data_IF_134755454862
#
_entry.id   IF_134755454862
#
_cell.length_a   1.000
_cell.length_b   1.000
_cell.length_c   1.000
_cell.angle_alpha   90.00
_cell.angle_beta   90.00
_cell.angle_gamma   90.00
#
_symmetry.space_group_name_H-M   'P 1'
#
loop_
_entity.id
_entity.type
_entity.pdbx_description
1 polymer ?
#
# COMPACT_ATOMS: atom_id res chain seq x y z
N UNK A 1 -8.86 -45.32 46.41
CA UNK A 1 -7.39 -45.48 45.31
C UNK A 1 -6.33 -45.29 46.39
N UNK A 2 -5.70 -46.28 46.28
CA UNK A 2 -3.90 -45.97 47.13
C UNK A 2 -2.96 -45.35 46.59
N UNK A 3 -2.78 -44.03 47.57
CA UNK A 3 -1.76 -42.96 47.01
C UNK A 3 -0.39 -43.24 46.09
N UNK A 4 -0.11 -44.81 46.17
CA UNK A 4 1.10 -45.16 45.39
C UNK A 4 0.23 -45.55 43.56
N UNK A 5 -1.08 -45.74 43.69
CA UNK A 5 -1.62 -46.40 42.49
C UNK A 5 -1.95 -44.71 41.19
N UNK A 6 -2.36 -44.23 42.34
CA UNK A 6 -2.38 -42.25 41.82
C UNK A 6 -0.70 -41.39 41.21
N UNK A 7 -0.05 -42.24 42.17
CA UNK A 7 1.18 -41.01 41.65
C UNK A 7 1.77 -41.55 40.48
N UNK A 8 1.94 -42.68 39.59
CA UNK A 8 2.40 -42.16 37.93
C UNK A 8 1.43 -41.67 36.81
N UNK A 9 0.24 -41.64 37.27
CA UNK A 9 -1.07 -40.47 36.88
C UNK A 9 -0.62 -38.86 36.79
N UNK A 10 -0.50 -38.43 37.95
CA UNK A 10 -0.08 -37.41 38.41
C UNK A 10 1.56 -36.94 37.77
N UNK A 11 2.87 -38.18 37.86
CA UNK A 11 3.76 -37.51 37.21
C UNK A 11 3.58 -37.46 35.77
N UNK A 12 2.68 -38.03 35.39
CA UNK A 12 2.35 -38.36 33.82
C UNK A 12 1.86 -37.01 33.41
N UNK A 13 0.93 -36.64 34.23
CA UNK A 13 0.15 -34.95 33.61
C UNK A 13 1.38 -34.14 33.97
N UNK A 14 2.21 -34.02 34.75
CA UNK A 14 2.88 -33.04 35.41
C UNK A 14 3.89 -33.10 34.22
N UNK A 15 4.72 -34.21 33.92
CA UNK A 15 5.26 -34.44 32.62
C UNK A 15 5.16 -34.08 31.23
N UNK A 16 3.70 -33.93 31.00
CA UNK A 16 3.07 -33.22 30.13
C UNK A 16 2.79 -31.45 29.80
N UNK A 17 2.59 -31.58 30.94
CA UNK A 17 2.37 -29.95 30.96
C UNK A 17 4.10 -29.14 31.08
N UNK A 18 4.91 -30.03 31.83
CA UNK A 18 5.96 -28.97 31.65
C UNK A 18 6.55 -29.47 30.28
N UNK A 19 6.09 -30.25 29.69
CA UNK A 19 6.79 -30.48 27.79
C UNK A 19 6.58 -29.07 27.38
N UNK A 20 5.09 -28.95 27.29
CA UNK A 20 4.59 -28.44 26.14
C UNK A 20 4.84 -26.48 26.77
N UNK A 21 4.76 -26.82 28.33
CA UNK A 21 5.50 -25.11 28.39
C UNK A 21 7.06 -24.45 28.05
N UNK A 22 7.52 -25.73 28.26
CA UNK A 22 9.22 -26.14 28.51
C UNK A 22 9.33 -25.09 26.50
N UNK A 23 8.63 -26.49 25.64
CA UNK A 23 8.52 -26.29 24.16
C UNK A 23 8.05 -25.11 23.80
N UNK A 24 7.11 -24.27 24.28
CA UNK A 24 6.57 -23.23 24.13
C UNK A 24 7.44 -21.99 24.53
N UNK A 25 8.27 -22.22 25.74
CA UNK A 25 9.09 -21.26 26.04
C UNK A 25 10.44 -21.14 25.08
N UNK A 26 10.74 -22.25 24.88
CA UNK A 26 12.09 -22.51 24.06
C UNK A 26 11.70 -21.91 22.34
N UNK A 27 10.76 -22.46 21.67
CA UNK A 27 10.21 -22.12 20.80
C UNK A 27 9.99 -20.26 20.25
N UNK A 28 10.46 -19.37 21.67
CA UNK A 28 10.28 -17.70 21.50
C UNK A 28 11.70 -17.84 20.57
N UNK A 29 13.08 -18.09 20.98
CA UNK A 29 13.89 -18.05 20.67
C UNK A 29 14.39 -18.42 19.40
N UNK A 30 14.75 -17.37 18.53
CA UNK A 30 15.01 -18.34 17.30
C UNK A 30 16.51 -19.43 17.06
N UNK A 31 17.26 -19.25 17.61
CA UNK A 31 18.01 -20.18 17.83
C UNK A 31 18.18 -21.35 18.50
N UNK A 32 16.65 -21.77 19.17
CA UNK A 32 16.53 -22.99 19.10
C UNK A 32 15.51 -23.65 18.63
N UNK A 33 15.47 -23.45 17.51
CA UNK A 33 14.19 -23.99 16.63
C UNK A 33 14.65 -24.83 16.14
N UNK A 34 16.07 -24.97 15.32
CA UNK A 34 16.65 -26.29 14.67
C UNK A 34 16.38 -27.10 15.59
N UNK A 35 17.12 -26.95 16.95
CA UNK A 35 17.57 -28.35 17.84
C UNK A 35 15.72 -28.83 18.39
N UNK A 36 14.58 -28.17 17.93
CA UNK A 36 13.20 -28.41 18.35
C UNK A 36 12.91 -29.31 17.41
N UNK A 37 12.94 -28.72 16.10
CA UNK A 37 12.63 -29.43 15.13
C UNK A 37 13.35 -30.60 15.01
N UNK A 38 14.84 -31.01 14.76
CA UNK A 38 15.65 -31.76 15.01
C UNK A 38 15.06 -33.54 15.80
N UNK A 39 14.43 -32.49 16.94
CA UNK A 39 13.91 -33.49 18.07
C UNK A 39 12.63 -34.17 18.08
N UNK A 40 12.27 -33.78 16.54
CA UNK A 40 11.01 -34.15 16.38
C UNK A 40 9.86 -33.63 17.04
N UNK A 41 9.70 -32.32 17.64
CA UNK A 41 8.80 -31.86 18.46
C UNK A 41 7.49 -31.54 17.97
N UNK A 42 7.60 -31.52 16.75
CA UNK A 42 5.84 -31.38 16.02
C UNK A 42 4.83 -32.50 16.06
N UNK A 43 6.18 -33.60 16.14
CA UNK A 43 4.98 -35.12 15.97
C UNK A 43 4.48 -35.35 17.35
N UNK A 44 5.33 -35.08 18.93
CA UNK A 44 4.82 -34.97 20.10
C UNK A 44 3.86 -33.92 20.69
N UNK A 45 3.96 -32.66 19.83
CA UNK A 45 2.88 -31.38 20.37
C UNK A 45 1.23 -32.18 19.62
N UNK A 46 1.88 -32.63 18.50
CA UNK A 46 0.33 -32.96 17.72
C UNK A 46 -0.89 -33.54 18.13
N UNK A 47 -0.81 -34.86 19.23
CA UNK A 47 -1.48 -35.37 20.03
C UNK A 47 -1.91 -34.61 21.16
N UNK A 48 -1.31 -33.53 21.80
CA UNK A 48 -1.38 -32.81 22.62
C UNK A 48 -2.79 -31.95 22.41
N UNK A 49 -2.72 -31.45 21.28
CA UNK A 49 -3.88 -30.82 21.20
C UNK A 49 -5.54 -30.95 21.33
N UNK A 50 -5.78 -32.18 21.32
CA UNK A 50 -6.70 -33.06 21.69
C UNK A 50 -6.48 -33.77 23.40
N UNK A 51 -5.60 -33.13 24.21
CA UNK A 51 -5.65 -33.72 25.17
C UNK A 51 -6.66 -32.89 26.35
N UNK A 52 -7.08 -33.54 27.49
CA UNK A 52 -8.39 -33.47 28.00
C UNK A 52 -7.96 -32.24 29.56
N UNK A 53 -6.62 -31.72 29.20
CA UNK A 53 -6.25 -30.43 30.03
C UNK A 53 -6.50 -29.31 29.18
N UNK A 54 -7.43 -28.47 29.25
CA UNK A 54 -7.21 -27.22 28.40
C UNK A 54 -5.87 -26.02 28.24
N UNK A 55 -4.94 -26.12 29.42
CA UNK A 55 -3.86 -25.09 29.47
C UNK A 55 -2.72 -26.34 28.57
N UNK A 56 -2.43 -27.67 28.64
CA UNK A 56 -2.07 -28.55 27.70
C UNK A 56 -2.17 -28.05 26.29
N UNK A 57 -3.73 -28.14 25.53
CA UNK A 57 -3.64 -27.73 24.53
C UNK A 57 -3.33 -25.93 23.94
N UNK A 58 -3.67 -25.30 24.92
CA UNK A 58 -3.57 -24.39 24.55
C UNK A 58 -1.74 -23.96 24.52
N UNK A 59 -1.05 -24.43 25.04
CA UNK A 59 0.49 -24.36 25.35
C UNK A 59 1.57 -25.29 23.92
N UNK A 60 0.95 -26.67 23.34
CA UNK A 60 0.53 -27.20 22.13
C UNK A 60 0.40 -25.97 20.84
N UNK A 61 -0.63 -25.75 20.73
CA UNK A 61 -1.15 -24.75 19.86
C UNK A 61 -0.15 -23.70 20.13
N UNK A 62 0.52 -22.82 20.89
CA UNK A 62 1.47 -22.06 21.10
C UNK A 62 2.72 -22.29 20.54
N UNK A 63 3.14 -23.18 20.98
CA UNK A 63 4.62 -24.07 20.44
C UNK A 63 4.40 -24.24 19.12
N UNK A 64 3.46 -24.56 17.90
CA UNK A 64 3.06 -25.18 16.87
C UNK A 64 3.35 -24.04 16.34
N UNK A 65 2.17 -22.78 16.45
CA UNK A 65 2.26 -21.27 16.35
C UNK A 65 3.77 -20.78 15.91
N UNK A 66 4.55 -20.80 17.09
CA UNK A 66 5.85 -19.94 17.20
C UNK A 66 6.88 -20.86 16.13
N UNK A 67 6.75 -21.97 16.13
CA UNK A 67 7.68 -22.87 14.84
C UNK A 67 7.52 -22.77 13.54
N UNK A 68 5.98 -22.73 13.01
CA UNK A 68 5.38 -22.52 12.12
C UNK A 68 5.84 -21.02 11.43
N UNK A 69 5.64 -19.98 12.59
CA UNK A 69 6.13 -18.68 12.54
C UNK A 69 7.31 -18.62 12.08
N UNK A 70 8.30 -18.82 12.41
CA UNK A 70 9.51 -19.19 12.37
C UNK A 70 10.04 -19.01 10.59
N UNK A 71 9.66 -20.64 10.15
CA UNK A 71 9.81 -20.52 8.66
C UNK A 71 8.67 -21.17 7.75
N UNK A 72 9.21 -21.43 6.53
CA UNK A 72 8.27 -21.80 5.74
C UNK A 72 8.56 -23.57 5.63
N UNK A 73 9.18 -23.97 5.92
CA UNK A 73 9.36 -25.35 6.27
C UNK A 73 8.54 -26.15 7.33
N UNK A 74 8.61 -25.22 8.38
CA UNK A 74 8.12 -25.61 9.22
C UNK A 74 6.90 -25.35 9.52
N UNK A 75 6.40 -24.26 8.95
CA UNK A 75 4.93 -24.11 8.29
C UNK A 75 4.11 -25.48 7.12
N UNK A 76 4.83 -25.91 6.81
CA UNK A 76 4.72 -26.71 5.36
C UNK A 76 4.81 -28.82 6.57
N UNK A 77 5.53 -28.41 7.65
CA UNK A 77 5.55 -29.56 8.22
C UNK A 77 4.29 -29.76 9.68
N UNK A 78 3.68 -28.74 9.62
CA UNK A 78 2.49 -28.09 10.06
C UNK A 78 1.29 -28.95 9.51
N UNK A 79 1.47 -28.64 8.31
CA UNK A 79 0.22 -29.22 7.02
C UNK A 79 0.89 -30.93 6.63
N UNK A 80 2.06 -31.50 6.52
CA UNK A 80 1.85 -32.71 6.12
C UNK A 80 2.09 -33.15 7.44
N UNK A 81 2.05 -33.14 8.96
CA UNK A 81 1.80 -33.49 9.70
C UNK A 81 0.18 -33.70 10.11
N UNK A 82 -0.98 -33.41 9.27
CA UNK A 82 -2.24 -33.10 9.60
C UNK A 82 -2.63 -33.07 10.16
N UNK A 83 -2.45 -31.57 11.27
CA UNK A 83 -2.41 -30.73 12.37
C UNK A 83 -3.41 -29.53 11.91
N UNK A 84 -3.77 -29.54 10.77
CA UNK A 84 -4.64 -28.19 10.72
C UNK A 84 -6.09 -28.86 10.48
N UNK A 85 -6.49 -29.87 10.82
CA UNK A 85 -7.72 -30.32 10.98
C UNK A 85 -8.05 -30.45 12.64
N UNK A 86 -7.39 -30.74 13.34
CA UNK A 86 -7.67 -30.70 14.75
C UNK A 86 -7.54 -28.81 15.16
N UNK A 87 -6.94 -28.19 14.44
CA UNK A 87 -6.83 -26.92 14.89
C UNK A 87 -7.95 -26.30 14.15
N UNK A 88 -8.79 -26.61 13.31
CA UNK A 88 -9.65 -26.35 12.92
C UNK A 88 -11.29 -26.46 13.94
N UNK A 89 -10.90 -27.56 14.71
CA UNK A 89 -12.00 -28.48 15.57
C UNK A 89 -11.81 -27.55 16.81
N UNK A 90 -10.41 -27.18 17.08
CA UNK A 90 -10.10 -26.50 18.29
C UNK A 90 -10.72 -25.04 18.04
N UNK A 91 -10.87 -24.72 16.82
CA UNK A 91 -11.65 -23.16 16.99
C UNK A 91 -13.19 -23.45 17.40
N UNK A 92 -13.65 -24.32 17.16
CA UNK A 92 -15.43 -24.95 18.00
C UNK A 92 -15.13 -24.84 19.31
N UNK A 93 -13.97 -24.93 19.78
CA UNK A 93 -14.34 -25.04 21.34
C UNK A 93 -14.50 -23.83 21.73
N UNK A 94 -15.70 -24.53 23.55
CA UNK A 94 -15.44 -22.73 23.96
C UNK A 94 -14.18 -22.14 25.09
N UNK A 95 -12.68 -22.82 25.08
CA UNK A 95 -12.17 -22.20 25.57
C UNK A 95 -11.70 -21.17 24.64
N UNK A 96 -11.72 -19.78 24.85
CA UNK A 96 -11.08 -18.58 24.14
C UNK A 96 -9.57 -18.43 23.96
N UNK A 97 -8.76 -18.96 25.15
CA UNK A 97 -7.07 -19.19 24.68
C UNK A 97 -6.84 -20.23 23.83
N UNK A 98 -7.78 -21.49 24.09
CA UNK A 98 -7.44 -22.20 23.02
C UNK A 98 -7.69 -21.98 21.58
N UNK A 99 -8.78 -21.07 21.38
CA UNK A 99 -9.29 -20.68 20.07
C UNK A 99 -8.22 -19.72 19.57
N UNK A 100 -8.12 -18.86 20.17
CA UNK A 100 -6.75 -17.82 20.27
C UNK A 100 -5.63 -18.43 19.42
N UNK A 101 -5.00 -19.73 20.60
CA UNK A 101 -3.64 -20.08 20.21
C UNK A 101 -4.06 -20.99 18.29
N UNK A 102 -4.59 -21.39 18.33
CA UNK A 102 -4.92 -22.31 17.00
C UNK A 102 -5.01 -21.38 15.53
N UNK A 103 -5.99 -19.89 15.64
CA UNK A 103 -6.11 -19.32 14.98
C UNK A 103 -4.50 -18.49 14.58
N UNK A 104 -3.76 -18.83 15.96
CA UNK A 104 -2.43 -17.97 15.42
C UNK A 104 -1.61 -18.76 14.52
N UNK A 105 -1.57 -20.49 15.06
CA UNK A 105 -1.35 -21.17 14.46
C UNK A 105 -1.70 -21.38 12.66
N UNK A 106 -2.81 -21.25 12.62
CA UNK A 106 -3.55 -21.15 11.45
C UNK A 106 -2.87 -19.92 10.40
N UNK A 107 -2.85 -18.25 10.83
CA UNK A 107 -2.10 -17.47 10.71
C UNK A 107 -0.77 -17.74 10.08
N UNK A 108 0.32 -18.27 11.53
CA UNK A 108 1.59 -18.38 11.33
C UNK A 108 2.04 -19.64 9.95
N UNK A 109 0.85 -20.19 9.41
CA UNK A 109 1.20 -21.44 8.31
C UNK A 109 0.53 -20.13 6.75
N UNK A 110 -0.19 -19.79 7.17
CA UNK A 110 -0.77 -18.79 5.82
C UNK A 110 -0.06 -17.65 5.74
N UNK A 111 0.78 -17.22 6.05
CA UNK A 111 1.33 -16.05 6.09
C UNK A 111 2.71 -16.30 5.03
N UNK A 112 3.16 -17.43 4.76
CA UNK A 112 4.14 -17.48 3.87
C UNK A 112 3.96 -17.72 2.50
N UNK A 113 3.17 -18.77 2.40
CA UNK A 113 2.92 -18.59 0.79
C UNK A 113 1.26 -18.64 0.52
N UNK A 114 0.82 -18.29 -0.76
CA UNK A 114 -0.44 -18.87 -1.01
C UNK A 114 -0.39 -20.38 -1.42
N UNK A 115 0.87 -21.44 -1.56
CA UNK A 115 0.03 -22.58 -1.58
C UNK A 115 0.01 -22.99 0.42
N UNK A 116 0.54 -22.41 1.21
CA UNK A 116 0.46 -22.75 2.74
C UNK A 116 -1.41 -21.89 2.82
N UNK A 117 -1.36 -20.91 2.49
CA UNK A 117 -2.79 -20.54 2.69
C UNK A 117 -4.11 -21.17 2.20
N UNK A 118 -3.75 -21.52 0.94
CA UNK A 118 -4.63 -22.85 0.08
C UNK A 118 -5.10 -23.75 0.83
N UNK A 119 -3.72 -24.81 1.83
CA UNK A 119 -4.02 -25.51 2.42
C UNK A 119 -4.80 -25.19 3.89
N UNK A 120 -4.64 -23.98 4.54
CA UNK A 120 -5.32 -23.38 5.66
C UNK A 120 -6.80 -23.40 4.71
N UNK A 121 -7.19 -23.12 3.71
CA UNK A 121 -8.49 -23.38 3.22
C UNK A 121 -8.92 -24.36 3.09
N UNK A 122 -8.73 -25.26 2.43
CA UNK A 122 -9.14 -26.53 1.96
C UNK A 122 -8.98 -27.28 3.63
N UNK A 123 -8.80 -27.17 4.51
CA UNK A 123 -8.78 -27.77 5.88
C UNK A 123 -10.63 -27.42 6.20
N UNK A 124 -11.07 -26.46 5.78
CA UNK A 124 -12.45 -25.80 6.40
C UNK A 124 -12.04 -24.87 7.59
N UNK A 125 -11.05 -24.10 7.37
CA UNK A 125 -10.83 -23.03 8.68
C UNK A 125 -11.27 -22.30 8.40
N UNK A 126 -11.81 -21.16 7.21
CA UNK A 126 -13.03 -20.01 6.93
C UNK A 126 -14.10 -19.99 7.57
N UNK A 127 -14.66 -21.27 7.77
CA UNK A 127 -16.24 -20.68 8.56
C UNK A 127 -15.88 -20.72 9.91
N UNK A 128 -14.60 -21.32 10.75
CA UNK A 128 -14.79 -21.77 11.80
C UNK A 128 -13.49 -19.97 12.29
N UNK A 129 -12.63 -19.29 11.04
CA UNK A 129 -12.39 -18.16 11.52
C UNK A 129 -13.53 -17.43 11.63
N UNK A 130 -14.29 -17.25 10.75
CA UNK A 130 -15.40 -16.12 10.37
C UNK A 130 -16.25 -16.26 11.61
N UNK A 131 -16.86 -17.69 12.24
CA UNK A 131 -17.24 -17.45 13.35
C UNK A 131 -16.73 -16.90 15.03
N UNK A 132 -15.53 -17.19 14.51
CA UNK A 132 -14.68 -15.98 15.55
C UNK A 132 -14.67 -14.78 15.74
N UNK A 133 -14.70 -14.30 14.63
CA UNK A 133 -15.64 -12.64 14.41
C UNK A 133 -16.58 -12.35 15.39
N UNK A 134 -17.73 -13.28 15.70
CA UNK A 134 -18.92 -13.27 16.18
C UNK A 134 -18.62 -13.26 17.59
N UNK A 135 -17.46 -13.59 18.56
CA UNK A 135 -17.16 -13.67 19.54
C UNK A 135 -17.04 -12.78 20.11
N UNK A 136 -17.41 -12.86 21.64
CA UNK A 136 -17.55 -11.48 22.60
C UNK A 136 -16.33 -10.94 23.39
N UNK A 137 -15.12 -11.92 23.24
CA UNK A 137 -13.63 -11.51 23.25
C UNK A 137 -12.83 -10.91 22.30
N UNK A 138 -12.57 -9.69 22.54
CA UNK A 138 -11.88 -8.88 21.48
C UNK A 138 -10.47 -9.81 20.97
N UNK A 139 -9.99 -10.46 21.69
CA UNK A 139 -8.53 -11.06 21.50
C UNK A 139 -8.96 -12.24 20.79
N UNK A 140 -9.86 -12.64 20.70
CA UNK A 140 -10.19 -14.21 19.64
C UNK A 140 -10.85 -13.65 18.20
N UNK A 141 -10.91 -12.59 18.01
CA UNK A 141 -11.93 -11.44 16.94
C UNK A 141 -10.54 -11.28 16.49
N UNK A 142 -9.55 -10.54 17.18
CA UNK A 142 -7.93 -9.85 16.43
C UNK A 142 -7.21 -11.25 15.59
N UNK A 143 -7.25 -12.60 16.74
CA UNK A 143 -6.64 -13.26 15.87
C UNK A 143 -6.98 -14.03 15.22
N UNK A 144 -8.57 -14.20 14.58
CA UNK A 144 -9.46 -14.46 13.55
C UNK A 144 -8.76 -13.70 12.50
N UNK A 145 -9.37 -12.37 12.61
CA UNK A 145 -8.88 -11.54 11.94
C UNK A 145 -7.66 -10.86 11.28
N UNK A 146 -6.79 -11.45 11.86
CA UNK A 146 -5.47 -11.30 11.23
C UNK A 146 -4.94 -12.47 10.65
N UNK A 147 -5.79 -13.92 10.75
CA UNK A 147 -5.26 -14.88 9.86
C UNK A 147 -6.24 -15.06 8.74
N UNK A 148 -7.68 -14.50 8.51
CA UNK A 148 -8.23 -14.29 8.00
C UNK A 148 -7.24 -12.89 6.76
N UNK A 149 -7.01 -11.93 7.37
CA UNK A 149 -6.54 -10.73 6.48
C UNK A 149 -4.44 -11.86 5.92
N UNK A 150 -4.00 -12.34 6.39
CA UNK A 150 -2.94 -13.17 5.93
C UNK A 150 -3.34 -14.55 4.96
N UNK A 151 -4.57 -14.99 4.90
CA UNK A 151 -4.68 -15.64 3.79
C UNK A 151 -5.50 -14.69 2.75
N UNK A 152 -6.23 -13.48 2.98
CA UNK A 152 -6.37 -12.71 1.20
C UNK A 152 -5.53 -11.90 1.06
N UNK A 153 -3.98 -11.93 1.96
CA UNK A 153 -3.29 -11.25 1.18
C UNK A 153 -2.44 -12.03 -0.18
N UNK A 154 -2.92 -12.80 -0.06
CA UNK A 154 -1.95 -13.48 -1.18
C UNK A 154 -2.19 -13.73 -2.69
N UNK A 155 -3.61 -14.10 -2.81
CA UNK A 155 -3.83 -13.50 -4.41
C UNK A 155 -5.63 -13.30 -4.23
N UNK A 156 -6.15 -12.93 -5.76
CA UNK A 156 -7.65 -12.81 -5.60
C UNK A 156 -8.13 -14.27 -5.28
N UNK A 157 -7.50 -15.42 -5.52
CA UNK A 157 -8.70 -16.26 -5.11
C UNK A 157 -8.97 -16.58 -3.67
N UNK A 158 -8.13 -16.73 -3.46
CA UNK A 158 -8.03 -17.02 -1.74
C UNK A 158 -8.71 -15.62 -0.94
N UNK A 159 -8.37 -14.57 -1.12
CA UNK A 159 -9.21 -12.92 -0.89
C UNK A 159 -10.77 -13.32 -1.28
N UNK A 160 -11.59 -14.29 -2.48
CA UNK A 160 -12.70 -14.25 -2.65
C UNK A 160 -13.19 -15.53 -1.92
N UNK A 161 -12.18 -16.64 -1.76
CA UNK A 161 -12.95 -17.34 -0.31
C UNK A 161 -12.77 -17.04 1.05
N UNK A 162 -12.23 -15.92 1.29
CA UNK A 162 -12.62 -15.39 2.59
C UNK A 162 -14.00 -14.25 2.72
N UNK A 163 -13.88 -13.63 1.01
CA UNK A 163 -15.45 -13.19 0.87
C UNK A 163 -16.75 -14.04 1.27
N UNK A 164 -16.34 -15.23 0.79
CA UNK A 164 -17.60 -16.13 0.17
C UNK A 164 -17.77 -16.72 1.51
N UNK A 165 -16.60 -17.06 2.67
CA UNK A 165 -17.08 -17.00 3.78
C UNK A 165 -17.93 -16.14 4.73
N UNK A 166 -18.12 -15.18 4.26
CA UNK A 166 -19.35 -13.74 5.04
C UNK A 166 -18.33 -13.21 5.88
N UNK A 167 -16.84 -13.16 5.71
CA UNK A 167 -16.27 -12.47 6.42
C UNK A 167 -15.90 -10.77 6.39
N UNK A 168 -16.26 -10.11 5.27
CA UNK A 168 -16.99 -8.85 5.21
C UNK A 168 -17.07 -8.43 6.57
N UNK A 169 -18.84 -8.46 6.60
CA UNK A 169 -19.69 -7.77 6.81
C UNK A 169 -19.52 -7.94 8.53
N UNK A 170 -18.81 -8.83 8.85
CA UNK A 170 -18.15 -8.84 10.50
C UNK A 170 -16.68 -8.24 10.99
N UNK A 171 -15.68 -8.44 9.71
CA UNK A 171 -14.86 -7.11 9.60
C UNK A 171 -15.57 -6.00 9.58
N UNK A 172 -15.90 -5.52 9.15
CA UNK A 172 -16.51 -4.10 9.40
C UNK A 172 -17.44 -3.69 10.67
N UNK A 173 -18.01 -4.84 11.31
CA UNK A 173 -18.69 -4.07 11.91
C UNK A 173 -17.19 -4.46 13.56
N UNK A 174 -16.06 -5.45 12.91
CA UNK A 174 -15.01 -4.98 14.42
C UNK A 174 -13.99 -4.09 13.60
N UNK A 175 -14.17 -3.11 12.80
CA UNK A 175 -13.82 -1.69 12.55
C UNK A 175 -14.50 -0.33 13.33
N UNK A 176 -15.61 -0.94 14.10
CA UNK A 176 -16.44 0.30 14.79
C UNK A 176 -16.09 -0.37 16.36
N UNK A 177 -15.78 -1.47 16.56
CA UNK A 177 -15.95 -1.88 17.93
C UNK A 177 -14.72 -0.74 18.74
N UNK A 178 -14.76 -0.91 20.16
CA UNK A 178 -13.91 0.65 20.76
C UNK A 178 -12.57 -0.19 20.97
N UNK A 179 -12.04 -1.21 20.61
CA UNK A 179 -10.17 -2.16 20.70
C UNK A 179 -9.64 -1.46 19.69
N UNK A 180 -8.68 -0.33 19.87
CA UNK A 180 -7.97 -0.30 18.77
C UNK A 180 -7.24 -0.95 17.79
N UNK A 181 -6.81 -1.94 18.84
CA UNK A 181 -5.89 -3.05 17.82
C UNK A 181 -7.28 -3.92 17.22
N UNK A 182 -7.99 -4.24 18.03
CA UNK A 182 -9.06 -5.04 16.44
C UNK A 182 -9.50 -3.73 15.50
N UNK A 183 -9.41 -2.71 15.47
CA UNK A 183 -10.03 -1.82 14.10
C UNK A 183 -8.77 -1.81 13.22
N UNK A 184 -7.16 -1.57 14.11
CA UNK A 184 -6.29 -1.62 13.20
C UNK A 184 -5.91 -3.25 11.96
N UNK A 185 -6.31 -4.23 13.13
CA UNK A 185 -6.37 -5.56 11.97
C UNK A 185 -7.57 -5.32 11.25
N UNK A 186 -8.95 -5.04 11.60
CA UNK A 186 -9.46 -5.10 10.76
C UNK A 186 -9.56 -4.14 9.29
N UNK A 187 -8.77 -3.02 9.75
CA UNK A 187 -9.24 -2.34 8.40
C UNK A 187 -7.99 -2.64 7.44
N UNK A 188 -6.82 -3.61 8.03
CA UNK A 188 -6.06 -4.06 7.10
C UNK A 188 -6.25 -5.48 6.54
N UNK A 189 -7.36 -6.39 6.92
CA UNK A 189 -8.06 -7.64 6.29
C UNK A 189 -8.72 -6.75 5.39
N UNK A 190 -9.74 -6.08 5.69
CA UNK A 190 -10.43 -4.86 4.52
C UNK A 190 -9.64 -4.45 3.26
N UNK A 191 -8.36 -4.13 3.39
CA UNK A 191 -7.38 -3.65 2.74
C UNK A 191 -7.30 -4.96 1.84
N UNK A 192 -6.40 -5.69 2.39
CA UNK A 192 -5.69 -7.33 1.62
C UNK A 192 -6.54 -7.90 1.01
N UNK A 193 -8.50 -7.52 1.32
CA UNK A 193 -9.10 -8.18 0.54
C UNK A 193 -9.49 -7.15 -0.95
N UNK A 194 -9.70 -5.54 -0.83
CA UNK A 194 -9.82 -4.68 -1.56
C UNK A 194 -9.06 -4.61 -2.74
N UNK A 195 -7.56 -4.96 -2.46
CA UNK A 195 -6.27 -4.58 -3.30
C UNK A 195 -6.45 -5.50 -4.45
N UNK A 196 -7.23 -6.47 -4.66
CA UNK A 196 -6.72 -7.12 -5.67
C UNK A 196 -7.88 -7.37 -6.96
N UNK A 197 -9.20 -7.12 -6.62
CA UNK A 197 -9.80 -6.55 -7.66
C UNK A 197 -10.93 -5.96 -7.55
N UNK A 198 -11.61 -5.39 -8.69
CA UNK A 198 -12.80 -4.45 -8.76
C UNK A 198 -13.58 -4.90 -7.68
N UNK A 199 -14.07 -6.57 -8.17
CA UNK A 199 -15.56 -7.10 -7.22
C UNK A 199 -15.02 -7.31 -6.20
N UNK A 200 -14.12 -7.44 -5.83
CA UNK A 200 -13.29 -7.27 -4.18
C UNK A 200 -13.52 -6.20 -3.52
N UNK A 201 -13.19 -5.01 -3.85
CA UNK A 201 -13.20 -3.70 -4.19
C UNK A 201 -14.73 -3.19 -3.20
N UNK A 202 -15.54 -3.77 -4.74
CA UNK A 202 -17.10 -3.79 -4.65
C UNK A 202 -17.79 -4.33 -3.23
N UNK A 203 -16.92 -5.44 -2.86
CA UNK A 203 -17.76 -6.51 -1.82
C UNK A 203 -17.79 -6.20 -0.58
N UNK A 204 -16.47 -4.80 -0.42
CA UNK A 204 -16.08 -4.43 0.99
C UNK A 204 -17.10 -2.91 1.30
N UNK A 205 -17.12 -2.57 -0.17
CA UNK A 205 -17.99 -0.91 -0.05
C UNK A 205 -19.64 -1.68 0.20
N UNK A 206 -20.10 -2.72 -0.34
CA UNK A 206 -21.50 -3.06 -0.70
C UNK A 206 -21.83 -3.45 1.14
N UNK A 207 -20.61 -3.53 1.81
CA UNK A 207 -20.80 -4.14 3.34
C UNK A 207 -20.79 -2.75 4.31
N UNK A 208 -20.83 -1.71 3.60
CA UNK A 208 -20.81 -0.08 4.42
C UNK A 208 -19.66 -0.10 4.76
N UNK A 209 -18.50 -0.45 4.81
CA UNK A 209 -16.91 -0.26 5.46
C UNK A 209 -16.49 1.41 5.08
N UNK A 210 -17.40 2.02 3.95
CA UNK A 210 -16.31 3.38 3.67
C UNK A 210 -16.70 4.48 4.24
N UNK A 211 -17.97 4.64 5.09
CA UNK A 211 -18.43 5.97 6.01
C UNK A 211 -17.57 5.91 7.48
N UNK A 212 -17.61 4.66 7.95
CA UNK A 212 -17.01 4.11 9.04
C UNK A 212 -14.88 3.88 9.15
N UNK A 213 -14.34 4.22 7.84
CA UNK A 213 -13.12 4.69 7.51
C UNK A 213 -12.74 5.39 7.48
N UNK A 214 -14.15 6.05 6.79
CA UNK A 214 -13.31 8.03 6.60
C UNK A 214 -13.56 8.69 8.05
N UNK A 215 -14.26 8.03 8.60
CA UNK A 215 -14.22 8.67 9.82
C UNK A 215 -13.11 8.34 11.18
N UNK A 216 -12.13 6.82 10.67
CA UNK A 216 -10.96 7.22 11.44
C UNK A 216 -9.68 7.39 10.63
N UNK A 217 -9.98 8.32 9.64
CA UNK A 217 -9.05 9.12 9.14
C UNK A 217 -8.49 10.44 9.88
N UNK A 218 -9.47 10.92 11.20
CA UNK A 218 -8.97 11.87 11.89
C UNK A 218 -8.78 10.98 13.31
N UNK A 219 -8.65 10.04 13.27
CA UNK A 219 -8.43 9.04 14.95
C UNK A 219 -6.88 9.28 14.81
N UNK A 220 -6.25 9.81 16.73
CA UNK A 220 -5.25 10.32 17.48
C UNK A 220 -3.88 9.14 16.94
N UNK A 221 -4.40 8.00 16.51
CA UNK A 221 -3.52 6.73 16.01
C UNK A 221 -3.39 6.25 14.65
N UNK A 222 -1.61 6.94 14.91
CA UNK A 222 -1.22 6.86 13.46
C UNK A 222 -0.82 5.70 12.73
N UNK A 223 -0.85 4.77 13.46
CA UNK A 223 -0.89 3.29 13.00
C UNK A 223 -2.41 2.65 12.00
N UNK A 224 -3.62 3.25 12.75
CA UNK A 224 -5.13 2.83 12.37
C UNK A 224 -4.93 4.03 10.99
N UNK A 225 -4.66 5.78 11.21
CA UNK A 225 -4.99 6.50 9.70
C UNK A 225 -3.86 5.36 8.51
N UNK A 226 -2.45 4.65 8.87
CA UNK A 226 -1.98 4.49 7.89
C UNK A 226 -2.97 3.77 7.25
N UNK A 227 -3.69 2.17 7.91
CA UNK A 227 -4.42 1.48 7.68
C UNK A 227 -5.65 1.74 6.85
N UNK A 228 -6.13 2.51 7.47
CA UNK A 228 -7.72 3.48 6.55
C UNK A 228 -7.29 4.16 5.89
N UNK A 229 -6.26 5.36 5.62
CA UNK A 229 -5.69 5.55 4.57
C UNK A 229 -5.26 4.33 2.95
N UNK A 230 -4.99 3.61 3.83
CA UNK A 230 -4.63 2.30 2.58
C UNK A 230 -5.71 1.66 2.04
N UNK A 231 -6.38 1.02 3.28
CA UNK A 231 -7.67 0.51 2.90
C UNK A 231 -8.69 1.66 1.58
N UNK A 232 -8.83 2.93 1.65
CA UNK A 232 -9.55 3.99 0.80
C UNK A 232 -8.85 3.50 -0.68
N UNK A 233 -7.76 3.65 -0.04
CA UNK A 233 -6.62 4.18 -1.59
C UNK A 233 -7.13 2.81 -2.52
N UNK A 234 -6.74 1.46 -1.59
CA UNK A 234 -6.72 0.00 -2.19
C UNK A 234 -8.72 -0.22 -2.82
N UNK A 235 -9.54 0.81 -2.84
CA UNK A 235 -10.61 0.95 -3.05
C UNK A 235 -10.89 1.45 -4.00
N UNK A 236 -10.33 3.04 -3.55
CA UNK A 236 -10.32 4.09 -5.05
C UNK A 236 -9.69 4.03 -6.10
N UNK A 237 -8.82 3.18 -5.96
CA UNK A 237 -7.90 2.68 -7.29
C UNK A 237 -8.45 1.91 -8.83
N UNK A 238 -9.45 1.12 -8.30
CA UNK A 238 -10.11 0.29 -9.55
C UNK A 238 -10.48 0.72 -10.25
N UNK A 239 -11.76 1.49 -10.08
CA UNK A 239 -12.86 2.34 -10.91
C UNK A 239 -13.27 3.81 -10.40
N UNK A 240 -13.83 4.63 -11.57
CA UNK A 240 -14.64 5.38 -10.94
C UNK A 240 -15.53 5.60 -10.06
N UNK A 241 -16.92 4.80 -10.20
CA UNK A 241 -17.55 4.66 -9.02
C UNK A 241 -17.37 4.49 -8.20
N UNK A 242 -16.04 3.47 -7.39
CA UNK A 242 -15.37 2.89 -6.10
C UNK A 242 -14.81 3.94 -5.44
N UNK A 243 -14.03 5.24 -6.65
CA UNK A 243 -13.32 6.34 -6.26
C UNK A 243 -14.83 7.62 -6.00
N UNK A 244 -15.69 7.58 -6.52
CA UNK A 244 -16.38 8.41 -6.05
C UNK A 244 -17.22 8.24 -4.63
N UNK A 245 -17.61 6.85 -4.24
CA UNK A 245 -18.12 6.42 -3.10
C UNK A 245 -16.97 6.58 -2.18
N UNK A 246 -15.66 6.76 -2.35
CA UNK A 246 -14.76 7.24 -1.40
C UNK A 246 -15.03 8.83 -1.56
N UNK A 247 -14.90 9.31 -2.06
CA UNK A 247 -15.34 11.19 -1.93
C UNK A 247 -16.42 11.23 -1.41
N UNK A 248 -17.36 10.68 -1.94
CA UNK A 248 -18.66 10.97 -1.08
C UNK A 248 -18.62 10.69 0.14
N UNK A 249 -18.28 10.18 0.95
CA UNK A 249 -17.61 9.92 2.28
C UNK A 249 -17.02 11.05 2.68
N UNK A 250 -16.85 12.10 2.26
CA UNK A 250 -16.41 13.82 2.57
C UNK A 250 -14.92 13.41 3.45
N UNK A 251 -14.58 12.83 2.38
CA UNK A 251 -12.53 12.46 3.06
C UNK A 251 -11.79 13.91 2.97
N UNK A 252 -11.77 14.52 1.84
CA UNK A 252 -10.77 15.42 1.37
C UNK A 252 -10.46 16.44 2.48
N UNK A 253 -10.89 17.16 3.64
CA UNK A 253 -10.63 17.69 4.87
C UNK A 253 -9.87 17.23 6.03
N UNK A 254 -10.16 15.61 5.87
CA UNK A 254 -9.16 15.07 6.72
C UNK A 254 -8.12 14.25 5.98
N UNK A 255 -8.01 14.24 4.81
CA UNK A 255 -6.82 12.69 4.25
C UNK A 255 -5.76 14.27 3.71
N UNK A 256 -6.36 15.70 3.69
CA UNK A 256 -5.14 16.84 3.14
C UNK A 256 -4.67 16.58 4.64
N UNK A 257 -5.24 17.20 5.54
CA UNK A 257 -4.52 16.88 7.05
C UNK A 257 -3.39 15.98 7.47
N UNK A 258 -3.85 14.99 7.10
CA UNK A 258 -2.79 12.99 6.76
C UNK A 258 -1.31 13.51 6.14
N UNK A 259 -1.76 14.42 5.18
CA UNK A 259 -0.69 14.93 4.53
C UNK A 259 0.52 15.81 5.28
N UNK A 260 0.29 16.25 6.63
CA UNK A 260 1.11 17.15 6.72
C UNK A 260 1.18 16.29 8.41
N UNK A 261 0.60 15.13 8.93
CA UNK A 261 0.89 14.29 9.65
C UNK A 261 2.72 13.81 10.16
N UNK A 262 2.94 13.83 11.29
CA UNK A 262 4.40 13.54 11.81
C UNK A 262 4.68 12.13 11.09
N UNK A 263 4.20 10.88 11.13
CA UNK A 263 4.40 9.82 11.05
C UNK A 263 4.60 9.89 8.99
N UNK A 264 5.49 9.34 8.69
CA UNK A 264 6.25 9.27 6.88
C UNK A 264 4.84 8.54 6.35
N UNK A 265 4.39 7.25 7.42
CA UNK A 265 3.82 6.36 6.45
C UNK A 265 2.00 6.51 6.26
N UNK A 266 1.64 7.49 7.55
CA UNK A 266 0.23 8.48 7.16
C UNK A 266 0.68 8.78 6.20
N UNK A 267 1.34 9.95 5.82
CA UNK A 267 1.49 11.12 4.65
C UNK A 267 1.16 10.21 3.50
N UNK A 268 2.42 8.94 3.44
CA UNK A 268 2.56 8.18 2.07
C UNK A 268 1.09 7.74 1.65
N UNK A 269 0.55 7.54 2.88
CA UNK A 269 -0.42 6.46 2.64
C UNK A 269 -2.01 7.28 2.14
N UNK A 270 -1.78 8.49 3.00
CA UNK A 270 -3.00 9.52 2.30
C UNK A 270 -2.65 10.19 0.75
N UNK A 271 -1.21 10.22 0.56
CA UNK A 271 -0.75 11.27 -0.90
C UNK A 271 -1.30 9.71 -2.01
N UNK A 272 -0.98 8.53 -1.56
CA UNK A 272 -1.43 7.22 -2.39
C UNK A 272 -2.69 7.78 -2.61
N UNK A 273 -3.85 7.71 -1.81
CA UNK A 273 -5.37 7.54 -1.72
C UNK A 273 -5.49 8.72 -2.70
N UNK A 274 -4.83 9.55 -2.63
CA UNK A 274 -5.24 11.27 -3.44
C UNK A 274 -4.88 10.88 -4.69
N UNK A 275 -3.79 10.68 -4.89
CA UNK A 275 -3.21 10.08 -6.15
C UNK A 275 -4.27 9.57 -7.07
N UNK A 276 -4.79 7.95 -6.26
CA UNK A 276 -5.69 6.82 -7.25
C UNK A 276 -7.29 7.90 -7.56
N UNK A 277 -7.75 8.37 -6.33
CA UNK A 277 -8.75 9.62 -6.61
C UNK A 277 -8.04 10.57 -8.06
N UNK A 278 -7.02 11.12 -7.99
CA UNK A 278 -7.04 12.12 -8.88
C UNK A 278 -6.73 11.68 -10.42
N UNK A 279 -6.36 9.96 -10.28
CA UNK A 279 -6.21 9.90 -11.68
C UNK A 279 -7.52 8.82 -12.39
N UNK A 280 -8.74 9.05 -11.98
CA UNK A 280 -9.71 8.62 -12.60
C UNK A 280 -10.25 9.54 -13.43
N UNK A 281 -10.80 10.85 -13.05
CA UNK A 281 -11.64 11.30 -13.54
C UNK A 281 -11.32 12.83 -13.42
N UNK A 282 -11.78 13.73 -14.78
CA UNK A 282 -11.35 15.14 -14.43
C UNK A 282 -12.46 16.19 -13.21
N UNK A 283 -13.37 15.43 -13.28
CA UNK A 283 -14.06 15.99 -12.09
C UNK A 283 -13.55 15.50 -10.55
N UNK A 284 -13.05 14.72 -10.62
CA UNK A 284 -12.77 13.81 -9.42
C UNK A 284 -10.57 14.84 -9.20
N UNK A 285 -10.25 15.34 -10.26
CA UNK A 285 -8.79 15.77 -10.39
C UNK A 285 -9.46 17.34 -9.77
N UNK A 286 -10.61 17.80 -10.51
CA UNK A 286 -11.30 19.04 -9.83
C UNK A 286 -11.74 19.70 -8.52
N UNK A 287 -12.35 18.47 -7.95
CA UNK A 287 -12.84 18.48 -6.59
C UNK A 287 -11.61 18.36 -5.51
N UNK A 288 -10.62 17.65 -6.20
CA UNK A 288 -9.02 17.69 -5.27
C UNK A 288 -8.63 18.96 -5.05
N UNK A 289 -8.45 20.24 -6.54
CA UNK A 289 -8.33 21.25 -7.04
C UNK A 289 -8.93 22.45 -5.49
N UNK A 290 -10.21 22.09 -6.12
CA UNK A 290 -11.24 22.85 -5.08
C UNK A 290 -11.06 22.54 -3.60
N UNK A 291 -10.94 21.59 -3.03
CA UNK A 291 -10.04 21.35 -1.45
C UNK A 291 -9.04 21.63 -1.39
N UNK A 292 -8.06 22.41 -2.04
CA UNK A 292 -6.83 23.09 -1.76
C UNK A 292 -5.76 21.98 -2.11
N UNK A 293 -6.44 20.41 -2.65
CA UNK A 293 -5.03 19.19 -2.42
C UNK A 293 -4.01 19.64 -3.56
N UNK A 294 -3.95 20.62 -4.68
CA UNK A 294 -3.00 20.65 -5.30
C UNK A 294 -1.46 21.40 -4.17
N UNK A 295 -2.33 22.73 -3.77
CA UNK A 295 -1.16 23.25 -2.96
C UNK A 295 -0.72 22.32 -1.69
N UNK A 296 -1.81 21.36 -0.97
CA UNK A 296 -1.22 20.73 -0.02
C UNK A 296 -0.56 20.01 -0.40
N UNK A 297 -0.45 18.94 -2.13
CA UNK A 297 0.60 18.19 -2.28
C UNK A 297 1.46 18.71 -3.19
N UNK A 298 1.93 19.92 -2.95
CA UNK A 298 2.72 20.80 -3.46
C UNK A 298 3.84 20.81 -2.05
N UNK A 299 3.35 21.22 -0.65
CA UNK A 299 3.84 21.08 0.25
C UNK A 299 4.22 19.78 0.74
N UNK A 300 3.58 18.74 0.73
CA UNK A 300 3.69 17.94 0.93
C UNK A 300 4.85 16.63 0.10
N UNK A 301 5.41 17.45 -0.90
CA UNK A 301 6.50 17.24 -2.10
C UNK A 301 7.65 17.31 -1.68
N UNK A 302 7.58 18.62 -1.30
CA UNK A 302 8.78 20.13 -0.45
C UNK A 302 9.13 19.17 0.22
N UNK A 303 8.30 18.61 1.30
CA UNK A 303 8.75 18.07 2.65
C UNK A 303 9.29 16.71 2.79
N UNK A 304 9.06 16.06 1.77
CA UNK A 304 9.00 14.53 1.87
C UNK A 304 10.62 14.45 0.69
N UNK A 305 10.60 12.62 0.97
CA UNK A 305 12.37 12.86 0.04
C UNK A 305 11.82 10.92 -0.42
N UNK A 306 12.65 10.47 -0.89
CA UNK A 306 12.79 9.37 -1.72
C UNK A 306 11.35 8.66 -2.57
N UNK A 307 11.40 7.72 -1.88
CA UNK A 307 10.05 7.28 -2.38
C UNK A 307 8.64 7.24 -1.77
N UNK A 308 8.83 8.46 -0.70
CA UNK A 308 7.44 8.82 0.00
C UNK A 308 7.26 10.49 -1.21
N UNK A 309 8.03 10.99 -1.97
CA UNK A 309 7.58 11.80 -2.68
C UNK A 309 6.41 11.35 -3.85
N UNK A 310 6.74 10.62 -4.26
CA UNK A 310 5.92 9.36 -5.36
C UNK A 310 4.87 9.88 -6.07
N UNK A 311 3.76 9.29 -4.62
CA UNK A 311 2.56 9.74 -4.89
C UNK A 311 2.13 11.14 -5.32
N UNK A 312 2.79 12.25 -4.24
CA UNK A 312 2.49 13.09 -4.47
C UNK A 312 3.06 14.30 -5.63
N UNK A 313 3.74 13.58 -6.40
CA UNK A 313 4.57 13.67 -8.31
C UNK A 313 3.62 13.14 -9.10
N UNK A 314 3.28 12.09 -8.78
CA UNK A 314 2.06 11.56 -9.41
C UNK A 314 0.51 12.02 -9.38
N UNK A 315 0.19 12.60 -8.55
CA UNK A 315 -0.90 13.24 -7.91
C UNK A 315 -0.90 14.90 -9.11
N UNK A 316 0.57 15.38 -8.79
CA UNK A 316 0.38 16.73 -9.78
C UNK A 316 0.43 16.71 -11.29
N UNK A 317 0.74 15.08 -11.44
CA UNK A 317 1.02 15.19 -13.13
C UNK A 317 -0.42 14.60 -13.34
N UNK A 318 -1.42 13.94 -12.60
CA UNK A 318 -2.46 13.29 -12.94
C UNK A 318 -3.48 14.51 -13.20
N UNK A 319 -3.68 15.05 -12.05
CA UNK A 319 -4.16 16.37 -12.28
C UNK A 319 -4.20 17.83 -13.73
N UNK A 320 -2.57 17.32 -13.80
CA UNK A 320 -1.86 18.31 -14.87
C UNK A 320 -2.49 17.62 -16.40
N UNK A 321 -2.97 16.38 -16.10
CA UNK A 321 -3.03 15.97 -17.53
C UNK A 321 -4.42 16.01 -18.18
N UNK A 322 -5.62 16.30 -17.59
CA UNK A 322 -6.51 16.67 -17.78
C UNK A 322 -6.81 17.77 -19.04
N UNK A 323 -6.64 18.76 -18.37
CA UNK A 323 -7.15 20.02 -18.82
C UNK A 323 -5.95 21.29 -18.51
N UNK A 324 -6.39 22.33 -18.98
CA UNK A 324 -5.69 23.17 -19.28
C UNK A 324 -5.85 24.38 -17.99
N UNK A 325 -6.91 23.79 -16.91
CA UNK A 325 -7.03 24.98 -15.93
C UNK A 325 -6.33 24.14 -14.89
N UNK A 326 -6.60 23.01 -15.12
CA UNK A 326 -6.36 21.83 -13.60
C UNK A 326 -4.39 22.31 -13.51
N UNK A 327 -3.71 21.80 -14.89
CA UNK A 327 -2.44 21.96 -15.01
C UNK A 327 -2.01 23.66 -14.51
N UNK A 328 -2.56 24.85 -14.71
CA UNK A 328 -2.81 26.28 -14.32
C UNK A 328 -2.78 26.48 -12.92
N UNK A 329 -3.86 25.44 -12.27
CA UNK A 329 -3.60 25.31 -10.51
C UNK A 329 -2.45 24.70 -10.32
N UNK A 330 -2.13 24.00 -10.96
CA UNK A 330 -0.81 23.26 -10.15
C UNK A 330 0.59 24.36 -10.04
N UNK A 331 0.75 24.95 -11.69
CA UNK A 331 1.58 26.43 -11.59
C UNK A 331 1.21 26.72 -10.71
N UNK A 332 0.41 27.46 -10.45
CA UNK A 332 0.07 28.96 -9.29
C UNK A 332 -0.07 28.13 -7.75
N UNK A 333 0.08 27.12 -7.49
CA UNK A 333 -0.06 26.38 -6.50
C UNK A 333 1.99 26.20 -6.16
N UNK A 334 2.30 26.56 -7.04
CA UNK A 334 4.29 26.40 -7.14
C UNK A 334 4.71 24.90 -7.30
N UNK A 335 3.69 23.88 -7.83
CA UNK A 335 4.14 22.79 -8.65
C UNK A 335 5.43 22.57 -8.96
N UNK A 336 5.79 23.77 -9.99
CA UNK A 336 6.92 23.15 -10.75
C UNK A 336 7.97 23.31 -9.66
N UNK A 337 8.79 24.16 -8.90
CA UNK A 337 9.73 24.29 -7.89
C UNK A 337 10.22 22.85 -7.49
N UNK A 338 9.23 21.88 -6.56
CA UNK A 338 8.94 20.39 -6.09
C UNK A 338 9.06 19.30 -6.92
N UNK A 339 9.00 19.84 -8.38
CA UNK A 339 8.96 19.07 -9.17
C UNK A 339 10.28 18.79 -9.84
N UNK A 340 10.98 20.12 -10.41
CA UNK A 340 12.15 19.98 -10.86
C UNK A 340 13.14 19.59 -9.70
N UNK A 341 12.77 19.82 -8.49
CA UNK A 341 14.20 19.65 -7.41
C UNK A 341 14.29 18.15 -7.24
N UNK A 342 12.71 17.28 -7.38
CA UNK A 342 13.05 15.81 -7.37
C UNK A 342 13.60 15.64 -9.01
N UNK A 343 13.52 16.01 -10.82
CA UNK A 343 13.86 15.76 -11.17
C UNK A 343 15.34 16.03 -11.01
N UNK A 344 15.93 16.55 -10.50
CA UNK A 344 17.83 17.14 -10.13
C UNK A 344 18.56 16.51 -9.43
N UNK A 345 17.50 16.04 -8.16
CA UNK A 345 18.40 15.79 -6.82
C UNK A 345 18.05 14.43 -6.25
N UNK A 346 16.82 13.30 -6.75
CA UNK A 346 16.35 12.30 -6.34
C UNK A 346 17.37 11.44 -6.79
N UNK A 347 17.94 10.65 -5.91
CA UNK A 347 19.18 9.29 -6.63
C UNK A 347 18.44 8.38 -7.61
N UNK A 348 17.25 8.53 -7.15
CA UNK A 348 15.92 7.03 -7.99
C UNK A 348 15.58 7.76 -9.37
N UNK A 349 16.02 7.24 -10.08
CA UNK A 349 15.48 7.35 -11.74
C UNK A 349 14.26 6.96 -11.53
N UNK A 350 13.44 6.22 -11.14
CA UNK A 350 11.82 5.97 -11.33
C UNK A 350 10.87 7.64 -10.89
N UNK A 351 12.08 7.95 -9.54
CA UNK A 351 11.05 9.13 -8.97
C UNK A 351 11.82 10.46 -10.34
N UNK A 352 12.68 10.50 -11.01
CA UNK A 352 13.39 11.68 -11.68
C UNK A 352 12.28 11.41 -13.14
N UNK A 353 12.04 10.07 -13.72
CA UNK A 353 10.87 10.05 -14.20
C UNK A 353 9.57 9.81 -14.34
N UNK A 354 8.80 9.95 -12.91
CA UNK A 354 7.87 10.66 -12.90
C UNK A 354 7.66 12.39 -12.56
N UNK A 355 8.72 12.68 -12.04
CA UNK A 355 8.62 14.15 -12.16
C UNK A 355 8.87 14.65 -13.25
N UNK A 356 9.72 13.85 -14.46
CA UNK A 356 9.71 14.21 -15.92
C UNK A 356 8.12 14.20 -16.80
N UNK A 357 7.77 12.89 -16.21
CA UNK A 357 6.22 13.26 -16.91
C UNK A 357 5.32 13.78 -16.58
N UNK A 358 5.49 14.46 -15.15
CA UNK A 358 4.46 15.61 -14.54
C UNK A 358 4.86 16.70 -15.15
N UNK A 359 5.94 17.26 -15.23
CA UNK A 359 6.56 18.68 -16.13
C UNK A 359 6.03 18.70 -17.27
N UNK A 360 6.09 17.31 -17.64
CA UNK A 360 5.40 17.37 -19.55
C UNK A 360 4.07 17.33 -19.85
N UNK A 361 3.28 16.94 -18.81
CA UNK A 361 1.74 17.28 -19.04
C UNK A 361 1.94 18.66 -18.43
N UNK A 362 2.54 19.63 -17.42
CA UNK A 362 1.51 20.81 -17.25
C UNK A 362 2.49 21.56 -18.44
N UNK A 363 3.52 21.02 -19.03
CA UNK A 363 3.88 21.98 -20.96
C UNK A 363 3.23 22.05 -21.66
N UNK A 364 2.26 20.73 -21.95
CA UNK A 364 1.17 20.29 -23.07
C UNK A 364 0.46 21.35 -23.69
N UNK A 365 -0.19 22.07 -22.63
CA UNK A 365 -1.59 22.37 -22.78
C UNK A 365 -1.57 23.82 -23.53
N UNK A 366 -0.66 24.75 -23.38
CA UNK A 366 -0.75 25.85 -23.90
C UNK A 366 0.68 26.75 -24.00
N UNK A 367 0.92 27.82 -24.89
CA UNK A 367 2.24 28.48 -24.60
C UNK A 367 2.66 29.31 -23.25
N UNK A 368 1.41 29.62 -22.41
CA UNK A 368 1.76 29.93 -21.07
C UNK A 368 1.98 29.17 -20.21
N UNK A 369 1.44 27.95 -20.12
CA UNK A 369 2.19 26.47 -19.53
C UNK A 369 3.59 26.69 -19.90
N UNK A 370 3.81 26.64 -21.22
CA UNK A 370 5.16 26.11 -21.70
C UNK A 370 5.99 27.06 -20.80
N UNK A 371 5.61 28.69 -21.10
CA UNK A 371 6.65 29.94 -20.63
C UNK A 371 6.77 29.70 -18.92
N UNK A 372 5.90 29.54 -18.14
CA UNK A 372 6.15 29.12 -16.66
C UNK A 372 7.28 27.79 -16.83
N UNK A 373 7.42 26.80 -17.28
CA UNK A 373 8.45 25.47 -17.35
C UNK A 373 9.88 26.35 -18.15
N UNK A 374 9.77 27.09 -18.96
CA UNK A 374 10.53 27.47 -19.25
C UNK A 374 11.70 28.89 -18.73
N UNK A 375 10.91 29.62 -18.28
CA UNK A 375 11.38 30.46 -16.64
C UNK A 375 11.80 29.69 -15.66
N UNK A 376 11.48 28.55 -15.56
CA UNK A 376 11.98 28.13 -14.29
C UNK A 376 13.00 26.51 -14.86
N UNK A 377 13.70 27.31 -15.83
CA UNK A 377 14.92 26.48 -16.49
C UNK A 377 14.72 25.10 -16.77
N UNK A 378 13.07 24.62 -16.85
CA UNK A 378 12.62 23.05 -16.52
C UNK A 378 13.35 22.67 -17.99
N UNK A 379 13.34 22.99 -19.54
CA UNK A 379 13.98 22.71 -20.69
C UNK A 379 15.40 21.81 -20.58
N UNK A 380 15.87 23.03 -20.05
CA UNK A 380 17.71 22.67 -20.06
C UNK A 380 17.74 21.64 -18.80
N UNK A 381 17.35 21.33 -18.27
CA UNK A 381 17.47 20.65 -17.11
C UNK A 381 16.90 18.82 -17.39
N UNK A 382 15.32 19.29 -18.42
CA UNK A 382 15.02 17.82 -18.67
C UNK A 382 16.30 17.13 -19.64
N UNK A 383 16.94 18.19 -20.97
CA UNK A 383 17.69 18.04 -21.48
C UNK A 383 19.16 17.24 -21.28
N UNK A 384 19.71 17.98 -19.80
CA UNK A 384 20.66 17.75 -19.24
C UNK A 384 20.43 15.95 -18.51
N UNK A 385 19.35 15.55 -17.80
CA UNK A 385 18.91 14.56 -17.96
C UNK A 385 18.68 13.43 -18.59
N UNK A 386 18.32 13.84 -19.49
CA UNK A 386 18.41 13.07 -21.08
C UNK A 386 19.70 12.67 -21.68
N UNK A 387 20.36 13.44 -21.41
CA UNK A 387 21.76 13.10 -22.13
C UNK A 387 22.66 12.69 -21.18
N UNK A 388 22.51 12.15 -20.04
CA UNK A 388 23.11 11.62 -19.09
C UNK A 388 22.93 9.91 -19.52
N UNK A 389 24.64 9.53 -19.56
CA UNK A 389 24.75 8.00 -20.07
C UNK A 389 23.89 7.13 -18.93
N UNK A 390 24.16 7.29 -17.81
CA UNK A 390 24.39 6.12 -16.96
C UNK A 390 22.49 6.25 -16.44
N UNK A 391 21.39 7.26 -17.06
CA UNK A 391 19.96 7.44 -16.80
C UNK A 391 19.45 6.35 -17.57
N UNK A 392 18.57 6.01 -16.83
CA UNK A 392 17.77 4.27 -17.22
C UNK A 392 16.77 4.86 -18.54
N UNK A 393 16.63 3.85 -19.04
CA UNK A 393 15.50 3.92 -20.46
C UNK A 393 14.17 4.76 -20.07
N UNK A 394 14.01 4.73 -19.56
CA UNK A 394 12.32 4.92 -18.71
C UNK A 394 12.61 6.58 -18.61
N UNK A 395 13.63 6.79 -17.81
CA UNK A 395 13.95 8.14 -17.48
C UNK A 395 13.83 9.17 -18.75
N UNK A 396 15.09 8.69 -19.64
CA UNK A 396 15.03 9.16 -21.25
C UNK A 396 14.10 8.75 -21.74
N UNK A 397 12.96 8.34 -21.84
CA UNK A 397 11.51 8.29 -22.75
C UNK A 397 11.11 9.30 -22.00
N UNK A 398 10.73 9.27 -20.70
CA UNK A 398 9.80 10.02 -20.26
C UNK A 398 10.40 11.90 -20.36
N UNK A 399 11.86 11.91 -20.15
CA UNK A 399 12.76 13.41 -21.01
C UNK A 399 12.56 13.32 -21.72
N UNK A 400 12.36 12.91 -22.98
CA UNK A 400 12.29 12.99 -24.09
C UNK A 400 10.51 13.49 -24.51
N UNK A 401 9.82 12.68 -24.39
CA UNK A 401 8.00 13.31 -24.43
C UNK A 401 8.04 14.72 -23.37
N UNK A 402 8.24 14.54 -22.42
CA UNK A 402 8.23 15.87 -21.83
C UNK A 402 8.91 17.28 -22.68
N UNK A 403 10.47 17.07 -22.99
CA UNK A 403 10.49 17.95 -23.79
C UNK A 403 10.05 18.46 -25.17
N UNK A 404 9.46 16.95 -25.69
CA UNK A 404 8.71 17.39 -26.97
C UNK A 404 7.61 18.41 -26.65
N UNK A 405 7.07 17.72 -25.60
CA UNK A 405 5.74 18.31 -24.91
C UNK A 405 5.55 19.84 -24.69
N UNK A 406 6.70 20.29 -23.88
CA UNK A 406 7.73 22.11 -23.74
C UNK A 406 7.48 22.37 -24.78
N UNK A 407 8.31 22.12 -25.73
CA UNK A 407 8.83 22.63 -26.79
C UNK A 407 7.89 23.06 -28.13
N UNK A 408 7.28 21.93 -28.05
CA UNK A 408 6.07 22.53 -29.33
C UNK A 408 4.96 23.21 -28.67
N UNK A 409 5.16 23.83 -27.53
CA UNK A 409 4.40 25.16 -26.61
C UNK A 409 4.95 26.44 -26.74
N UNK A 410 6.34 25.90 -26.60
CA UNK A 410 7.43 27.19 -26.24
C UNK A 410 6.90 27.95 -26.88
N UNK A 411 6.71 29.71 -26.97
CA UNK A 411 6.66 30.71 -27.58
C UNK A 411 8.25 31.39 -27.07
N UNK A 412 8.75 31.14 -25.97
CA UNK A 412 9.75 31.70 -25.29
C UNK A 412 11.33 31.78 -25.55
N UNK A 413 11.55 32.20 -26.45
CA UNK A 413 12.79 31.91 -27.29
C UNK A 413 13.92 31.59 -26.29
N UNK A 414 14.15 33.05 -25.18
CA UNK A 414 15.72 32.78 -24.58
C UNK A 414 15.75 31.13 -24.25
N UNK A 415 14.83 30.61 -24.01
CA UNK A 415 14.52 29.62 -23.37
C UNK A 415 14.51 28.15 -24.52
N UNK A 416 15.09 28.41 -25.73
CA UNK A 416 14.93 27.31 -26.42
C UNK A 416 15.97 27.84 -27.40
N UNK A 417 17.05 28.97 -27.03
CA UNK A 417 18.45 28.79 -27.30
C UNK A 417 19.50 28.07 -27.65
N UNK A 418 19.40 27.73 -25.94
CA UNK A 418 20.70 27.22 -25.49
C UNK A 418 20.19 25.74 -25.98
N UNK A 419 19.35 25.18 -26.22
CA UNK A 419 18.97 23.84 -26.82
C UNK A 419 19.40 23.57 -28.22
N UNK A 420 19.39 24.21 -28.97
CA UNK A 420 19.98 24.19 -30.40
C UNK A 420 21.29 24.18 -30.06
N UNK A 421 22.26 24.71 -29.18
CA UNK A 421 23.54 24.21 -29.11
C UNK A 421 23.39 23.11 -28.60
N UNK A 422 22.70 22.54 -27.58
CA UNK A 422 23.59 20.98 -26.71
C UNK A 422 22.64 19.82 -27.20
N UNK A 423 21.60 20.39 -27.95
CA UNK A 423 20.52 19.71 -28.49
C UNK A 423 20.73 18.18 -29.08
N UNK A 424 20.73 16.80 -28.96
CA UNK A 424 21.06 15.87 -30.06
C UNK A 424 19.87 15.88 -30.61
N UNK A 425 20.63 15.47 -31.98
CA UNK A 425 19.54 15.45 -33.58
C UNK A 425 18.33 15.25 -33.66
N UNK A 426 17.37 14.21 -32.50
CA UNK A 426 16.21 13.86 -32.31
C UNK A 426 15.91 14.70 -31.59
N UNK A 427 16.08 15.73 -30.86
CA UNK A 427 15.41 16.37 -30.02
C UNK A 427 15.42 18.14 -30.58
N UNK A 428 16.69 18.15 -31.53
CA UNK A 428 17.11 19.40 -32.12
C UNK A 428 15.86 19.69 -33.08
N UNK A 429 14.93 18.55 -33.66
CA UNK A 429 14.19 18.32 -34.94
C UNK A 429 13.04 19.23 -34.17
N UNK A 430 12.74 18.93 -33.14
CA UNK A 430 11.83 19.83 -32.41
C UNK A 430 11.95 21.48 -32.20
N UNK A 431 13.04 21.65 -31.61
CA UNK A 431 13.63 22.93 -31.49
C UNK A 431 13.58 23.61 -32.67
N UNK A 432 13.82 23.37 -34.28
CA UNK A 432 14.24 23.65 -34.80
C UNK A 432 12.75 24.70 -35.24
N UNK A 433 11.45 22.86 -35.89
CA UNK A 433 10.25 23.20 -35.76
C UNK A 433 9.57 24.21 -35.28
N UNK A 434 9.85 24.43 -34.08
CA UNK A 434 8.76 25.28 -33.15
C UNK A 434 9.65 26.79 -33.74
N UNK A 435 10.73 26.97 -33.74
CA UNK A 435 11.56 28.39 -34.01
C UNK A 435 10.71 28.49 -35.58
N UNK A 436 10.82 27.80 -36.48
CA UNK A 436 10.31 27.70 -37.88
C UNK A 436 8.72 27.97 -37.26
N UNK A 437 7.96 28.00 -36.49
CA UNK A 437 6.83 28.62 -35.74
C UNK A 437 6.65 29.54 -35.93
N UNK A 438 7.30 29.92 -34.46
CA UNK A 438 7.58 31.25 -33.47
C UNK A 438 7.96 32.82 -34.26
N UNK A 439 9.29 32.36 -35.05
CA UNK A 439 10.23 33.31 -35.31
C UNK A 439 9.24 34.51 -36.58
N UNK A 440 8.40 33.53 -37.19
CA UNK A 440 7.79 34.30 -38.54
C UNK A 440 6.47 35.25 -37.73
N UNK A 441 5.91 34.77 -36.98
CA UNK A 441 5.02 35.75 -36.11
C UNK A 441 5.36 36.59 -34.85
N UNK A 442 6.70 36.79 -34.48
CA UNK A 442 6.81 37.63 -33.91
C UNK A 442 7.97 38.19 -34.11
N UNK A 443 8.15 39.78 -34.45
CA UNK A 443 9.32 40.65 -34.93
C UNK A 443 10.48 40.54 -33.67
N UNK A 444 9.98 40.63 -32.25
CA UNK A 444 10.84 40.98 -31.73
C UNK A 444 11.93 39.66 -30.95
N UNK A 445 11.02 38.76 -30.92
CA UNK A 445 11.80 37.00 -31.15
C UNK A 445 12.65 37.22 -32.11
N UNK A 446 12.39 37.12 -33.08
CA UNK A 446 13.24 37.28 -34.36
C UNK A 446 14.92 38.50 -34.54
N UNK A 447 14.21 39.85 -33.85
CA UNK A 447 14.77 40.54 -33.84
C UNK A 447 16.39 39.74 -32.47
N UNK A 448 15.91 39.21 -31.30
CA UNK A 448 16.45 38.60 -30.30
C UNK A 448 17.37 37.72 -30.81
N UNK A 449 16.97 36.89 -32.14
CA UNK A 449 17.76 35.51 -31.67
C UNK A 449 18.46 35.83 -33.41
N UNK A 450 18.51 36.92 -34.00
CA UNK A 450 19.74 37.27 -34.69
C UNK A 450 20.66 38.08 -34.21
N UNK A 451 20.96 38.55 -33.23
CA UNK A 451 21.29 39.58 -32.19
C UNK A 451 21.84 38.34 -31.24
N UNK A 452 21.18 37.15 -30.96
CA UNK A 452 21.93 36.27 -30.08
C UNK A 452 23.25 35.23 -31.27
N UNK A 453 23.29 35.67 -32.26
CA UNK A 453 23.84 34.91 -33.30
C UNK A 453 23.59 33.25 -33.84
N UNK A 454 21.85 33.24 -33.95
CA UNK A 454 21.14 32.43 -34.15
C UNK A 454 20.82 32.22 -35.71
N UNK A 455 21.94 32.71 -36.39
CA UNK A 455 22.26 31.94 -38.05
C UNK A 455 23.59 31.32 -38.16
#
# INVERSE_FOLDING_TARGET
MSRAVLAPFEAYQKARVTFVQTVAELAQRPQNIEALQSAGVMALLRPLLLDNVPSIQQSAALALGRLANYSDELAEAVVSNEILPQLVYSLSEQNRFYKKAAAYVLRSVAKHSPHLAKAVVNSGALDALVNCLEEFDPSVKEAAALALSCIAKHNHELAQAVVDAGAVGLLVLCVQEPELTLKRISATALSEIAKHTEELAQAVVDQGAVPYLAALISHPDAQLKRYVCQCLSQIAKHTVDLAEVVVEAEIFPRILNCLKDIDVQVRKNAATCIREIAKQTTELAKLIVHSGGAAATVDYISESKGNARLPGIMTLGYISAFDDSLAMAVIVSKGIAPLKDALMNEPEDHLKAAAAWSLGQIGRHSPEHAKYLAEADVPSRLLAVYMLQESSKDLKDKSKKALKNIIQMCTHVPALEPLLQLAPNNILTYVCAQFAKVLPQNLEAKRTFVQSGGF
#
